data_IF_699579036526
#
_entry.id   IF_699579036526
#
_cell.length_a   1.000
_cell.length_b   1.000
_cell.length_c   1.000
_cell.angle_alpha   90.00
_cell.angle_beta   90.00
_cell.angle_gamma   90.00
#
_symmetry.space_group_name_H-M   'P 1'
#
loop_
_entity.id
_entity.type
_entity.pdbx_description
1 polymer ?
#
# COMPACT_ATOMS: atom_id res chain seq x y z
N UNK A 1 28.54 22.45 -6.35
CA UNK A 1 29.54 21.38 -6.04
C UNK A 1 29.57 20.81 -4.69
N UNK A 2 28.89 19.33 -4.78
CA UNK A 2 29.00 19.06 -3.51
C UNK A 2 29.63 17.11 -3.46
N UNK A 3 30.82 17.56 -3.12
CA UNK A 3 31.99 16.68 -3.70
C UNK A 3 31.63 15.86 -2.22
N UNK A 4 30.53 14.68 -1.76
CA UNK A 4 30.60 14.10 -0.57
C UNK A 4 30.54 13.07 -0.82
N UNK A 5 31.46 12.22 -2.53
CA UNK A 5 30.65 11.09 -2.43
C UNK A 5 31.74 9.52 -1.75
N UNK A 6 30.78 9.25 -0.67
CA UNK A 6 31.69 8.14 0.17
C UNK A 6 32.25 7.41 -0.87
N UNK A 7 33.43 6.60 -0.05
CA UNK A 7 34.35 6.19 -0.50
C UNK A 7 33.80 4.77 -0.95
N UNK A 8 33.60 4.78 -2.46
CA UNK A 8 33.18 3.85 -3.63
C UNK A 8 34.17 2.19 -3.44
N UNK A 9 34.28 1.57 -2.81
CA UNK A 9 35.07 -0.20 -2.59
C UNK A 9 34.39 -1.02 -3.56
N UNK A 10 33.80 -0.86 -5.17
CA UNK A 10 33.34 -1.59 -5.96
C UNK A 10 33.93 -2.52 -6.19
N UNK A 11 35.33 -2.34 -6.51
CA UNK A 11 36.48 -3.00 -6.71
C UNK A 11 36.87 -3.78 -5.57
N UNK A 12 36.39 -3.89 -5.15
CA UNK A 12 37.11 -5.26 -3.69
C UNK A 12 35.95 -6.34 -3.28
N UNK A 13 34.71 -6.05 -4.17
CA UNK A 13 33.53 -6.69 -3.91
C UNK A 13 33.66 -8.46 -4.94
N UNK A 14 33.84 -9.31 -4.04
CA UNK A 14 34.29 -10.84 -4.83
C UNK A 14 35.77 -10.48 -5.25
N UNK A 15 36.50 -10.02 -4.33
CA UNK A 15 37.98 -9.99 -5.36
C UNK A 15 39.11 -10.48 -4.09
N UNK A 16 39.47 -11.89 -4.45
CA UNK A 16 41.01 -12.63 -3.44
C UNK A 16 41.15 -11.25 -3.25
N UNK A 17 42.14 -10.30 -4.06
CA UNK A 17 43.25 -9.78 -3.48
C UNK A 17 42.74 -8.89 -2.33
N UNK A 18 41.37 -8.38 -2.02
CA UNK A 18 41.09 -7.58 -1.30
C UNK A 18 40.26 -8.27 -0.36
N UNK A 19 40.28 -9.40 -0.23
CA UNK A 19 39.31 -10.57 0.90
C UNK A 19 40.23 -11.11 1.99
N UNK A 20 39.89 -10.81 3.17
CA UNK A 20 40.25 -11.49 4.10
C UNK A 20 39.58 -12.83 5.07
N UNK A 21 38.77 -12.85 3.86
CA UNK A 21 37.70 -13.82 4.77
C UNK A 21 36.75 -14.58 3.37
N UNK A 22 36.48 -15.80 3.49
CA UNK A 22 35.09 -16.05 2.60
C UNK A 22 33.77 -16.23 3.18
N UNK A 23 33.03 -15.83 2.59
CA UNK A 23 31.42 -16.17 3.30
C UNK A 23 30.97 -16.86 2.24
N UNK A 24 30.48 -17.89 3.09
CA UNK A 24 29.63 -19.04 2.26
C UNK A 24 28.50 -18.67 2.52
N UNK A 25 27.72 -19.15 1.25
CA UNK A 25 25.87 -19.01 1.46
C UNK A 25 25.34 -20.03 1.07
N UNK A 26 24.49 -20.57 1.99
CA UNK A 26 24.12 -22.32 2.13
C UNK A 26 22.52 -21.55 1.52
N UNK A 27 21.90 -21.82 0.33
CA UNK A 27 20.79 -21.84 -0.28
C UNK A 27 19.54 -22.84 -0.11
N UNK A 28 18.62 -22.41 1.05
CA UNK A 28 17.50 -23.72 1.23
C UNK A 28 16.28 -23.54 0.35
N UNK A 29 15.79 -24.52 0.12
CA UNK A 29 14.46 -24.30 -0.54
C UNK A 29 13.57 -24.61 0.71
N UNK A 30 12.84 -23.66 0.89
CA UNK A 30 11.62 -23.46 1.55
C UNK A 30 10.65 -24.96 1.97
N UNK A 31 11.04 -25.88 2.88
CA UNK A 31 10.42 -26.72 3.14
C UNK A 31 10.34 -27.11 4.90
N UNK A 32 9.75 -26.66 5.79
CA UNK A 32 9.86 -26.67 7.00
C UNK A 32 11.35 -26.03 8.52
N UNK A 33 10.73 -25.25 8.60
CA UNK A 33 11.40 -24.77 9.73
C UNK A 33 11.05 -25.06 11.11
N UNK A 34 11.75 -26.33 11.65
CA UNK A 34 11.72 -26.36 13.10
C UNK A 34 12.85 -25.99 13.64
N UNK A 35 12.51 -25.03 14.39
CA UNK A 35 13.18 -24.62 15.52
C UNK A 35 14.54 -24.34 15.73
N UNK A 36 15.16 -23.19 15.85
CA UNK A 36 16.07 -22.90 16.38
C UNK A 36 16.68 -23.23 17.82
N UNK A 37 17.35 -24.72 17.58
CA UNK A 37 18.22 -25.30 18.74
C UNK A 37 19.35 -24.01 18.95
N UNK A 38 19.21 -23.57 20.24
CA UNK A 38 20.35 -23.21 21.24
C UNK A 38 21.60 -24.12 21.18
N UNK A 39 22.50 -23.27 21.12
CA UNK A 39 24.29 -23.68 21.16
C UNK A 39 24.29 -24.53 22.16
N UNK A 40 24.43 -25.74 22.81
CA UNK A 40 24.93 -26.58 23.62
C UNK A 40 24.90 -27.78 23.48
N UNK A 41 25.79 -28.84 23.92
CA UNK A 41 26.18 -30.13 23.93
C UNK A 41 26.17 -30.90 22.10
N UNK A 42 27.47 -30.77 22.20
CA UNK A 42 28.04 -31.78 21.24
C UNK A 42 29.15 -32.42 22.35
N UNK A 43 29.06 -32.96 23.44
CA UNK A 43 29.97 -33.82 24.41
C UNK A 43 30.03 -34.86 24.45
N UNK A 44 30.59 -35.87 23.51
CA UNK A 44 31.09 -37.28 23.93
C UNK A 44 29.85 -38.38 23.37
N UNK A 45 30.13 -39.43 22.25
CA UNK A 45 29.71 -40.72 22.15
C UNK A 45 31.00 -40.89 21.27
N UNK A 46 31.98 -42.10 21.50
CA UNK A 46 32.94 -42.60 20.95
C UNK A 46 32.32 -44.57 21.34
N UNK A 47 32.47 -45.51 20.46
CA UNK A 47 33.00 -46.31 20.28
C UNK A 47 31.16 -47.33 20.39
N UNK A 48 30.80 -48.30 19.74
CA UNK A 48 31.67 -49.52 19.48
C UNK A 48 30.75 -50.07 18.31
N UNK A 49 31.92 -51.20 17.57
CA UNK A 49 31.07 -52.17 16.31
C UNK A 49 30.36 -53.07 16.78
N UNK A 50 29.48 -53.68 16.27
CA UNK A 50 29.14 -54.84 15.85
C UNK A 50 27.82 -55.12 15.03
N UNK A 51 27.83 -55.14 13.87
CA UNK A 51 26.98 -56.50 13.51
C UNK A 51 25.86 -57.11 13.47
N UNK A 52 24.75 -57.02 12.66
CA UNK A 52 24.22 -58.01 11.97
C UNK A 52 23.00 -57.90 10.95
N UNK A 53 22.84 -58.48 9.73
CA UNK A 53 22.17 -58.62 8.76
C UNK A 53 20.89 -58.88 9.17
N UNK A 54 20.32 -58.21 8.82
CA UNK A 54 18.72 -58.89 7.76
C UNK A 54 17.98 -57.96 7.15
N UNK A 55 17.39 -58.81 5.41
CA UNK A 55 16.85 -58.05 4.22
C UNK A 55 15.47 -57.50 5.10
N UNK A 56 15.06 -56.37 4.44
CA UNK A 56 13.73 -56.12 4.12
C UNK A 56 13.77 -54.50 3.62
N UNK A 57 13.21 -54.61 2.27
CA UNK A 57 12.09 -54.05 1.72
C UNK A 57 12.76 -52.08 1.71
N UNK A 58 12.96 -51.87 0.21
CA UNK A 58 12.67 -50.65 -0.23
C UNK A 58 11.93 -49.61 -0.04
N UNK A 59 12.08 -48.60 0.90
CA UNK A 59 11.56 -47.43 1.23
C UNK A 59 12.51 -46.46 0.42
N UNK A 60 12.52 -46.23 -0.48
CA UNK A 60 12.84 -44.44 -1.50
C UNK A 60 13.03 -43.28 -0.18
N UNK A 61 13.86 -43.19 0.45
CA UNK A 61 14.15 -41.96 1.31
C UNK A 61 14.32 -40.78 -0.32
N UNK A 62 13.28 -39.59 -0.19
CA UNK A 62 13.28 -38.63 -0.81
C UNK A 62 14.58 -38.04 0.17
N UNK A 63 15.82 -38.33 -0.09
CA UNK A 63 16.35 -37.41 0.53
C UNK A 63 16.00 -35.84 -0.20
N UNK A 64 16.32 -34.32 0.62
CA UNK A 64 16.02 -33.30 0.53
C UNK A 64 17.48 -32.80 -0.36
N UNK A 65 16.83 -32.21 -1.50
CA UNK A 65 17.94 -31.71 -2.71
C UNK A 65 18.92 -31.48 -2.10
N UNK A 66 20.39 -31.30 -1.95
CA UNK A 66 21.36 -30.72 -1.31
C UNK A 66 21.28 -29.13 -1.54
N UNK A 67 21.67 -28.45 -0.51
CA UNK A 67 21.45 -26.73 -0.20
C UNK A 67 22.43 -26.31 -1.42
N UNK A 68 21.81 -25.52 -2.19
CA UNK A 68 22.92 -24.42 -3.13
C UNK A 68 23.93 -23.89 -2.19
N UNK A 69 25.46 -23.79 -2.95
CA UNK A 69 26.32 -23.43 -1.71
C UNK A 69 26.45 -22.08 -3.15
N UNK A 70 26.78 -20.86 -2.80
CA UNK A 70 27.75 -20.25 -3.30
C UNK A 70 28.86 -18.91 -2.18
N UNK A 71 29.79 -19.18 -2.59
CA UNK A 71 31.20 -18.83 -2.01
C UNK A 71 31.44 -17.28 -2.53
N UNK A 72 31.14 -16.50 -1.99
CA UNK A 72 31.71 -15.15 -1.65
C UNK A 72 33.23 -14.70 -1.17
N UNK A 73 34.47 -13.96 -1.53
CA UNK A 73 35.27 -13.36 -1.01
C UNK A 73 35.04 -11.74 -0.50
N UNK A 74 34.60 -11.85 0.61
CA UNK A 74 34.59 -10.89 1.54
C UNK A 74 35.62 -10.21 2.16
N UNK A 75 35.39 -8.86 2.70
CA UNK A 75 36.32 -7.60 3.25
C UNK A 75 35.59 -7.46 4.50
N UNK A 76 35.66 -8.47 5.92
CA UNK A 76 35.16 -8.44 6.81
C UNK A 76 34.90 -6.69 7.59
N UNK A 77 36.18 -6.08 7.50
CA UNK A 77 36.08 -4.86 7.87
C UNK A 77 35.48 -3.85 7.01
N UNK A 78 35.10 -4.21 5.70
CA UNK A 78 34.03 -3.29 5.19
C UNK A 78 32.24 -3.81 5.51
N UNK A 79 32.00 -4.70 5.68
CA UNK A 79 30.96 -5.56 6.46
C UNK A 79 30.42 -4.97 7.13
N UNK A 80 31.57 -4.56 8.46
CA UNK A 80 31.64 -5.07 9.75
C UNK A 80 31.04 -3.65 9.97
N UNK A 81 32.17 -2.27 9.25
CA UNK A 81 31.65 -0.85 9.58
C UNK A 81 29.98 -0.31 8.79
N UNK A 82 29.65 -1.20 7.67
CA UNK A 82 28.30 -1.27 7.42
C UNK A 82 26.92 -1.47 8.40
N UNK A 83 27.70 -2.75 8.80
CA UNK A 83 26.45 -3.21 9.73
C UNK A 83 26.35 -4.22 11.32
N UNK A 84 25.83 -3.44 11.82
CA UNK A 84 26.24 -4.05 13.38
C UNK A 84 26.52 -5.90 13.35
N UNK A 85 25.21 -6.34 12.72
CA UNK A 85 25.07 -7.58 12.87
C UNK A 85 26.54 -8.23 12.17
N UNK A 86 27.23 -7.72 11.26
CA UNK A 86 28.47 -8.54 10.55
C UNK A 86 29.54 -7.91 11.48
N UNK A 87 29.29 -6.49 11.96
CA UNK A 87 30.51 -6.58 13.16
C UNK A 87 30.28 -7.69 14.72
N UNK A 88 29.26 -7.99 14.59
CA UNK A 88 29.00 -9.07 16.13
C UNK A 88 29.41 -10.01 15.11
N UNK A 89 29.10 -10.59 14.41
CA UNK A 89 29.51 -11.53 13.60
C UNK A 89 31.21 -12.27 13.35
N UNK A 90 32.18 -10.96 13.18
CA UNK A 90 33.31 -11.14 12.96
C UNK A 90 34.36 -10.52 14.04
N UNK A 91 33.30 -10.44 14.94
CA UNK A 91 34.55 -9.67 16.10
C UNK A 91 34.07 -10.59 17.78
N UNK A 92 32.72 -11.07 18.03
CA UNK A 92 32.33 -11.63 19.25
C UNK A 92 33.18 -12.82 19.73
N UNK A 93 34.31 -13.28 19.45
CA UNK A 93 34.89 -14.39 19.93
C UNK A 93 34.29 -15.59 19.53
N UNK A 94 33.58 -15.79 18.75
CA UNK A 94 32.59 -17.27 18.29
C UNK A 94 33.49 -17.24 17.40
N UNK A 95 33.40 -19.59 17.04
CA UNK A 95 34.14 -20.18 16.21
C UNK A 95 34.10 -19.59 15.03
N UNK A 96 33.38 -18.95 14.30
CA UNK A 96 33.14 -17.83 13.19
C UNK A 96 33.88 -16.73 13.69
N UNK A 97 34.69 -16.13 14.50
CA UNK A 97 36.04 -15.11 14.20
C UNK A 97 37.29 -15.81 14.16
N UNK A 98 37.49 -17.02 13.93
CA UNK A 98 38.71 -17.60 13.84
C UNK A 98 38.73 -18.36 12.43
N UNK A 99 37.65 -18.33 12.12
CA UNK A 99 37.84 -19.35 11.00
C UNK A 99 37.67 -18.29 9.75
N UNK A 100 38.23 -18.59 8.58
CA UNK A 100 39.07 -18.10 7.02
C UNK A 100 37.71 -17.66 6.50
N UNK A 101 36.15 -18.60 7.11
CA UNK A 101 35.00 -19.11 6.31
C UNK A 101 34.22 -18.87 7.71
N UNK A 102 32.87 -17.55 6.84
CA UNK A 102 31.97 -17.83 7.84
C UNK A 102 30.46 -18.24 6.37
N UNK A 103 29.70 -18.92 7.58
CA UNK A 103 28.34 -19.51 6.90
C UNK A 103 27.40 -18.84 6.94
N UNK A 104 26.21 -18.21 6.32
CA UNK A 104 25.18 -17.57 5.75
C UNK A 104 24.24 -18.20 5.43
N UNK A 105 23.37 -18.72 5.98
CA UNK A 105 22.10 -19.73 5.67
C UNK A 105 20.85 -18.62 5.69
N UNK A 106 20.34 -18.89 3.98
CA UNK A 106 19.15 -17.76 3.55
C UNK A 106 18.16 -19.10 2.57
N UNK A 107 17.30 -18.11 2.58
CA UNK A 107 15.93 -18.92 1.21
C UNK A 107 16.31 -18.66 -0.05
N UNK A 108 15.96 -19.59 -0.96
CA UNK A 108 16.06 -19.27 -1.90
C UNK A 108 15.71 -18.07 -2.76
N UNK A 109 14.29 -17.48 -2.18
CA UNK A 109 13.48 -16.49 -2.01
C UNK A 109 14.16 -15.06 -1.94
N UNK A 110 15.21 -15.28 -0.99
CA UNK A 110 15.77 -13.91 -0.44
C UNK A 110 17.14 -13.70 -1.34
N UNK A 111 17.73 -14.70 -1.93
CA UNK A 111 19.16 -14.97 -2.47
C UNK A 111 19.82 -13.72 -3.11
N UNK A 112 18.72 -13.48 -4.08
CA UNK A 112 18.78 -11.94 -5.08
C UNK A 112 18.94 -10.69 -4.47
N UNK A 113 18.24 -10.63 -3.40
CA UNK A 113 17.85 -9.47 -2.55
C UNK A 113 19.72 -9.25 -2.04
N UNK A 114 20.03 -10.63 -1.15
CA UNK A 114 21.47 -10.90 0.06
C UNK A 114 21.96 -10.01 -0.80
N UNK A 115 22.38 -10.72 -2.31
CA UNK A 115 23.32 -10.21 -3.19
C UNK A 115 23.43 -8.80 -3.56
N UNK A 116 22.41 -8.39 -3.91
CA UNK A 116 22.24 -7.22 -4.12
C UNK A 116 23.22 -5.78 -2.73
N UNK A 117 22.34 -6.71 -1.60
CA UNK A 117 22.92 -6.15 0.23
C UNK A 117 24.20 -6.26 -0.35
N UNK A 118 24.71 -6.74 -0.01
CA UNK A 118 26.12 -7.22 0.10
C UNK A 118 26.47 -6.28 -1.16
N UNK A 119 26.52 -6.42 -2.55
CA UNK A 119 26.92 -5.35 -3.04
C UNK A 119 27.02 -3.99 -3.02
N UNK A 120 25.43 -3.10 -2.08
CA UNK A 120 25.36 -2.13 -1.50
C UNK A 120 26.58 -2.09 -0.45
N UNK A 121 26.77 -2.38 0.57
CA UNK A 121 28.00 -2.36 1.28
C UNK A 121 29.12 -1.90 0.64
N UNK A 122 29.65 -2.68 -0.92
CA UNK A 122 30.99 -1.92 -0.75
C UNK A 122 30.52 -1.22 -1.94
N UNK A 123 29.46 -0.61 -3.10
CA UNK A 123 29.15 0.52 -3.87
C UNK A 123 28.46 1.78 -3.44
N UNK A 124 27.69 1.74 -2.05
CA UNK A 124 26.56 2.58 -1.84
C UNK A 124 25.57 2.88 -2.51
N UNK A 125 25.42 2.07 -3.80
CA UNK A 125 24.37 1.96 -4.78
C UNK A 125 23.73 0.83 -5.04
N UNK A 126 22.21 0.72 -5.52
CA UNK A 126 21.61 -0.11 -6.12
C UNK A 126 21.61 -0.09 -7.53
N UNK A 127 22.62 -0.22 -8.33
CA UNK A 127 22.02 0.10 -9.86
C UNK A 127 21.80 -0.72 -10.84
N UNK A 128 21.92 -2.34 -9.97
CA UNK A 128 20.93 -3.00 -10.64
C UNK A 128 19.35 -3.30 -10.20
N UNK A 129 18.57 -2.49 -9.55
CA UNK A 129 17.58 -3.17 -8.76
C UNK A 129 16.35 -1.32 -9.28
N UNK A 130 15.90 -2.09 -10.17
CA UNK A 130 14.80 -1.31 -10.91
C UNK A 130 13.22 -0.89 -11.07
N UNK A 131 12.81 -2.17 -10.09
CA UNK A 131 11.35 -2.61 -9.43
C UNK A 131 11.33 -2.34 -8.44
N UNK A 132 9.54 -1.84 -7.70
CA UNK A 132 9.17 -1.45 -6.56
C UNK A 132 9.68 -3.02 -5.78
N UNK A 133 8.87 -4.39 -6.32
CA UNK A 133 9.15 -5.29 -5.71
C UNK A 133 10.56 -5.77 -5.19
N UNK A 134 11.87 -5.69 -5.93
CA UNK A 134 13.09 -5.83 -6.08
C UNK A 134 13.44 -5.11 -4.56
N UNK A 135 13.31 -3.72 -4.83
CA UNK A 135 13.51 -2.61 -3.99
C UNK A 135 13.07 -3.25 -2.24
N UNK A 136 11.83 -3.50 -2.39
CA UNK A 136 11.06 -4.34 -1.10
C UNK A 136 12.13 -5.07 -0.72
N UNK A 137 12.39 -6.50 -1.36
CA UNK A 137 13.35 -7.40 -0.92
C UNK A 137 14.55 -7.25 -0.96
N UNK A 138 15.09 -5.86 -1.29
CA UNK A 138 16.25 -5.49 -0.71
C UNK A 138 16.23 -4.78 0.70
N UNK A 139 15.00 -4.09 0.83
CA UNK A 139 14.79 -3.51 2.22
C UNK A 139 14.66 -4.28 3.36
N UNK A 140 13.94 -5.41 2.87
CA UNK A 140 13.86 -6.69 4.36
C UNK A 140 15.34 -7.25 4.49
N UNK A 141 15.95 -7.12 3.51
CA UNK A 141 17.31 -8.07 3.55
C UNK A 141 18.02 -7.11 4.59
N UNK A 142 18.45 -5.80 4.13
CA UNK A 142 19.17 -4.48 4.91
C UNK A 142 18.37 -4.37 6.28
N UNK A 143 17.57 -4.58 6.66
CA UNK A 143 16.46 -4.84 8.01
C UNK A 143 16.84 -6.37 8.66
N UNK A 144 16.86 -7.78 7.87
CA UNK A 144 17.44 -8.06 8.50
C UNK A 144 18.95 -8.08 8.60
N UNK A 145 20.11 -7.86 8.42
CA UNK A 145 21.67 -7.54 8.35
C UNK A 145 21.41 -6.36 8.98
N UNK A 146 20.74 -5.51 9.35
CA UNK A 146 21.03 -4.37 10.22
C UNK A 146 21.75 -3.52 9.13
N UNK A 147 21.65 -3.02 7.53
CA UNK A 147 22.52 -2.20 7.10
C UNK A 147 22.13 -0.95 6.95
N UNK A 148 21.52 -0.08 8.23
CA UNK A 148 21.02 1.25 8.31
C UNK A 148 21.08 1.74 6.55
N UNK A 149 22.86 2.24 6.44
CA UNK A 149 22.64 3.17 4.84
C UNK A 149 21.76 2.80 3.77
N UNK A 150 21.79 1.22 3.22
CA UNK A 150 20.61 0.56 2.39
C UNK A 150 19.33 0.39 2.92
N UNK A 151 18.95 0.68 4.06
CA UNK A 151 17.70 0.89 4.22
C UNK A 151 16.87 2.07 3.99
N UNK A 152 17.91 3.50 4.33
CA UNK A 152 17.75 4.81 4.13
C UNK A 152 17.45 4.80 2.31
N UNK A 153 18.56 4.64 1.86
CA UNK A 153 18.65 4.70 0.11
C UNK A 153 17.35 3.87 -0.17
N UNK A 154 16.79 2.55 -0.19
CA UNK A 154 15.92 1.94 -0.27
C UNK A 154 14.33 2.64 -0.43
N UNK A 155 14.80 3.42 1.02
CA UNK A 155 13.13 4.09 1.57
C UNK A 155 13.31 5.70 0.34
N UNK A 156 14.39 6.11 0.31
CA UNK A 156 14.43 7.47 -0.60
C UNK A 156 13.99 6.97 -1.98
N UNK A 157 14.71 5.61 -2.83
CA UNK A 157 14.30 5.52 -3.49
C UNK A 157 13.01 5.46 -4.29
N UNK A 158 12.59 4.50 -2.69
CA UNK A 158 10.90 3.94 -3.06
C UNK A 158 10.06 4.81 -2.77
N UNK A 159 10.52 6.11 -2.16
CA UNK A 159 8.80 7.60 -1.98
C UNK A 159 9.65 8.42 -3.53
N UNK A 160 10.77 8.33 -3.74
CA UNK A 160 11.18 8.82 -5.28
C UNK A 160 10.56 8.17 -6.44
N UNK A 161 10.15 7.17 -6.80
CA UNK A 161 9.58 6.27 -7.74
C UNK A 161 7.74 6.78 -7.82
N UNK A 162 7.06 7.28 -8.77
CA UNK A 162 5.77 7.59 -8.89
C UNK A 162 5.30 5.95 -8.68
N UNK A 163 4.52 5.59 -7.46
CA UNK A 163 4.05 4.13 -7.18
C UNK A 163 2.44 4.97 -8.56
N UNK A 164 3.14 4.14 -9.52
CA UNK A 164 1.60 3.85 -10.65
C UNK A 164 1.47 2.64 -10.80
N UNK A 165 2.15 1.68 -9.60
CA UNK A 165 1.83 0.28 -9.25
C UNK A 165 0.83 0.21 -8.51
N UNK A 166 -0.49 -0.58 -8.73
CA UNK A 166 -1.42 -1.06 -7.58
C UNK A 166 -0.85 -1.64 -6.68
N UNK A 167 -1.10 -1.15 -5.51
CA UNK A 167 -0.92 -1.87 -4.06
C UNK A 167 -1.58 -3.46 -4.36
N UNK A 168 -2.06 -3.79 -4.91
CA UNK A 168 -2.96 -5.06 -5.56
C UNK A 168 -1.19 -5.91 -6.17
N UNK A 169 -0.34 -5.42 -6.77
CA UNK A 169 0.81 -6.07 -7.41
C UNK A 169 1.45 -6.91 -6.26
N UNK A 170 1.33 -6.25 -5.26
CA UNK A 170 2.67 -6.75 -3.84
C UNK A 170 1.53 -8.34 -3.12
N UNK A 171 2.39 -9.29 -2.96
CA UNK A 171 1.35 -10.61 -2.72
C UNK A 171 1.03 -10.21 -1.31
N UNK A 172 -0.25 -10.20 -0.85
CA UNK A 172 -0.78 -10.07 0.59
C UNK A 172 0.47 -11.08 1.45
N UNK A 173 0.82 -11.87 1.23
CA UNK A 173 2.22 -12.64 2.63
C UNK A 173 3.35 -11.55 2.21
N UNK A 174 3.73 -11.05 0.95
CA UNK A 174 5.16 -10.00 1.09
C UNK A 174 4.79 -8.98 2.05
N UNK A 175 3.20 -8.12 2.00
CA UNK A 175 2.78 -7.16 2.60
C UNK A 175 3.06 -6.94 3.74
N UNK A 176 2.62 -8.47 4.21
CA UNK A 176 2.50 -8.62 5.91
C UNK A 176 4.03 -8.91 6.42
N UNK A 177 5.39 -9.50 5.54
CA UNK A 177 6.33 -9.72 6.00
C UNK A 177 7.23 -8.71 5.92
N UNK A 178 6.62 -7.47 5.48
CA UNK A 178 7.32 -6.13 5.61
C UNK A 178 8.06 -5.79 6.99
N UNK A 179 9.27 -5.28 6.93
CA UNK A 179 9.56 -4.50 8.21
C UNK A 179 8.72 -2.98 8.50
N UNK A 180 9.20 -2.72 9.84
CA UNK A 180 8.34 -1.70 10.32
C UNK A 180 8.63 -0.22 9.20
N UNK A 181 10.16 -0.38 8.98
CA UNK A 181 10.39 1.13 7.83
C UNK A 181 9.84 0.36 6.66
N UNK A 182 9.60 -0.22 6.46
CA UNK A 182 9.14 -0.54 4.92
C UNK A 182 7.49 -0.30 5.11
N UNK A 183 6.47 -0.70 5.78
CA UNK A 183 5.28 -0.67 6.10
C UNK A 183 4.82 1.74 6.43
N UNK A 184 5.72 1.68 7.13
CA UNK A 184 6.43 3.43 7.42
C UNK A 184 6.40 4.24 6.01
N UNK A 185 7.63 3.49 5.06
CA UNK A 185 7.94 3.74 3.87
C UNK A 185 6.81 3.89 2.72
N UNK A 186 6.12 3.09 2.86
CA UNK A 186 4.55 3.06 2.23
C UNK A 186 3.77 3.96 2.29
N UNK A 187 3.45 4.29 3.73
CA UNK A 187 2.53 4.82 4.26
C UNK A 187 2.95 6.59 4.56
N UNK A 188 4.30 6.45 3.93
CA UNK A 188 4.37 8.11 3.75
C UNK A 188 4.26 8.33 2.22
N UNK A 189 4.58 7.76 1.13
CA UNK A 189 3.89 7.51 0.14
C UNK A 189 2.67 8.56 -0.07
N UNK A 190 2.42 9.43 -1.14
CA UNK A 190 1.71 10.27 -1.46
C UNK A 190 0.87 9.51 -2.78
N UNK A 191 1.84 8.90 -3.59
CA UNK A 191 1.22 7.99 -4.74
C UNK A 191 0.70 6.41 -4.80
N UNK A 192 0.58 6.39 -3.81
CA UNK A 192 0.04 5.32 -3.19
C UNK A 192 -1.42 5.06 -3.83
N UNK A 193 -1.54 4.06 -5.51
CA UNK A 193 -2.41 3.64 -6.11
C UNK A 193 -3.43 2.77 -5.16
N UNK A 194 -3.99 3.96 -4.11
CA UNK A 194 -5.04 2.59 -3.81
C UNK A 194 -6.76 3.62 -3.62
N UNK A 195 -7.67 3.05 -3.33
CA UNK A 195 -8.93 2.94 -3.72
C UNK A 195 -9.26 4.21 -2.57
N UNK A 196 -9.02 4.14 -1.29
CA UNK A 196 -9.34 5.13 -0.48
C UNK A 196 -8.67 4.52 0.84
N UNK A 197 -8.50 5.83 1.86
CA UNK A 197 -7.81 5.42 3.26
C UNK A 197 -8.31 4.32 3.87
N UNK A 198 -9.58 4.03 3.78
CA UNK A 198 -10.08 2.82 4.75
C UNK A 198 -9.55 1.64 4.18
N UNK A 199 -8.84 0.94 2.81
CA UNK A 199 -8.31 0.23 2.37
C UNK A 199 -6.95 0.35 3.33
N UNK A 200 -5.99 1.64 3.09
CA UNK A 200 -4.67 1.65 3.84
C UNK A 200 -4.90 1.38 4.99
N UNK A 201 -6.07 1.61 6.29
CA UNK A 201 -6.11 1.23 7.19
C UNK A 201 -6.50 -0.74 7.59
N UNK A 202 -7.04 -1.18 6.69
CA UNK A 202 -7.14 -2.30 7.08
C UNK A 202 -6.07 -3.57 6.44
N UNK A 203 -5.09 -2.93 5.80
CA UNK A 203 -3.63 -3.59 5.68
C UNK A 203 -2.90 -3.21 6.38
N UNK A 204 -2.58 -1.96 7.07
CA UNK A 204 -2.00 -1.26 8.31
C UNK A 204 -2.33 -2.50 9.78
N UNK A 205 -3.54 -2.77 9.79
CA UNK A 205 -4.44 -3.24 10.87
C UNK A 205 -3.42 -5.15 10.46
N UNK A 206 -3.99 -5.73 9.24
CA UNK A 206 -3.50 -7.30 8.88
C UNK A 206 -1.90 -6.90 9.11
N UNK A 207 -1.35 -6.06 8.71
CA UNK A 207 0.05 -6.21 8.94
C UNK A 207 0.36 -6.24 10.37
N UNK A 208 -0.18 -5.53 11.38
CA UNK A 208 -0.02 -5.49 12.42
C UNK A 208 -0.22 -6.54 13.61
N UNK A 209 -1.74 -7.01 13.23
CA UNK A 209 -1.80 -8.33 13.33
C UNK A 209 -0.69 -9.62 12.90
N UNK A 210 -0.40 -9.68 11.97
CA UNK A 210 0.83 -10.63 11.65
C UNK A 210 2.10 -10.41 12.48
N UNK A 211 2.10 -9.36 12.77
CA UNK A 211 3.49 -9.14 13.42
C UNK A 211 3.45 -8.76 15.07
N UNK A 212 2.16 -8.81 15.28
CA UNK A 212 2.04 -9.16 17.04
C UNK A 212 0.74 -9.89 17.13
N UNK A 213 0.77 -10.55 18.38
CA UNK A 213 -0.52 -11.15 18.89
C UNK A 213 -0.74 -10.50 20.01
N UNK A 214 0.31 -9.97 20.88
CA UNK A 214 0.01 -9.52 21.86
C UNK A 214 -0.66 -8.00 21.67
N UNK A 215 -1.85 -7.70 22.45
CA UNK A 215 -2.82 -6.29 22.25
C UNK A 215 -2.01 -4.89 22.53
N UNK A 216 -0.81 -5.06 23.41
CA UNK A 216 -0.70 -3.87 24.30
C UNK A 216 0.37 -3.65 23.00
N UNK A 217 1.19 -4.42 22.61
CA UNK A 217 2.45 -4.38 21.73
C UNK A 217 2.06 -4.10 20.13
N UNK A 218 0.71 -4.73 19.86
CA UNK A 218 -0.06 -4.24 18.61
C UNK A 218 -0.68 -2.79 18.37
N UNK A 219 -1.00 -2.10 19.74
CA UNK A 219 -1.63 -1.08 19.88
C UNK A 219 -0.30 0.16 19.76
N UNK A 220 0.80 -0.39 20.58
CA UNK A 220 2.04 0.40 20.24
C UNK A 220 2.34 0.57 19.49
N UNK A 221 2.57 -0.14 18.00
CA UNK A 221 2.32 -0.39 16.46
C UNK A 221 1.91 0.57 15.92
N UNK A 222 0.43 0.56 15.97
CA UNK A 222 -0.32 0.81 15.79
C UNK A 222 -0.22 2.82 15.56
N UNK A 223 0.04 2.84 17.27
CA UNK A 223 0.45 4.57 17.23
C UNK A 223 1.51 5.58 16.91
N UNK A 224 2.53 4.62 16.57
CA UNK A 224 3.66 4.45 15.97
C UNK A 224 3.63 5.16 14.68
N UNK A 225 2.47 3.74 14.05
CA UNK A 225 2.12 4.16 12.68
C UNK A 225 0.87 5.08 12.62
N UNK A 226 -0.05 5.65 13.30
CA UNK A 226 -1.16 6.33 13.38
C UNK A 226 -0.46 7.93 12.58
N UNK A 227 0.44 8.50 12.91
CA UNK A 227 0.81 9.74 11.77
C UNK A 227 0.96 9.71 10.33
N UNK A 228 1.22 8.69 9.90
CA UNK A 228 1.35 8.36 8.99
C UNK A 228 -0.13 7.87 7.92
N UNK A 229 -1.06 7.52 8.56
CA UNK A 229 -2.52 7.40 8.05
C UNK A 229 -3.46 8.57 8.35
N UNK A 230 -3.91 8.26 7.03
CA UNK A 230 -4.48 9.68 6.68
C UNK A 230 -6.19 9.71 6.95
N UNK A 231 -6.74 9.94 8.54
CA UNK A 231 -7.65 9.68 9.04
C UNK A 231 -8.76 10.40 8.61
N UNK A 232 -8.49 11.90 8.32
CA UNK A 232 -9.41 12.75 7.58
C UNK A 232 -10.35 12.42 6.39
N UNK A 233 -9.75 10.87 5.61
CA UNK A 233 -9.68 10.99 4.12
C UNK A 233 -10.50 9.49 4.50
N UNK A 234 -10.73 8.39 5.74
CA UNK A 234 -11.20 7.70 5.74
C UNK A 234 -12.90 8.16 5.78
N UNK A 235 -13.81 6.94 5.73
CA UNK A 235 -15.52 7.07 5.44
C UNK A 235 -15.86 7.67 6.74
N UNK A 236 -16.74 8.02 7.71
CA UNK A 236 -17.05 7.94 8.41
C UNK A 236 -17.52 6.37 9.32
N UNK A 237 -18.21 6.33 8.23
CA UNK A 237 -18.53 4.20 8.78
C UNK A 237 -16.93 3.82 9.83
N UNK A 238 -16.15 3.96 8.60
CA UNK A 238 -14.47 3.32 9.22
C UNK A 238 -14.08 3.80 10.93
N UNK A 239 -14.18 5.64 10.75
CA UNK A 239 -14.33 6.44 11.93
C UNK A 239 -14.58 5.45 13.00
N UNK A 240 -16.07 5.73 13.38
CA UNK A 240 -17.01 4.74 14.04
C UNK A 240 -16.38 3.51 14.36
N UNK A 241 -16.34 2.64 13.32
CA UNK A 241 -15.42 1.31 14.38
C UNK A 241 -14.18 1.43 14.76
N UNK A 242 -13.11 2.55 14.32
CA UNK A 242 -12.21 2.52 15.70
C UNK A 242 -12.66 3.28 16.69
N UNK A 243 -13.52 4.09 16.99
CA UNK A 243 -14.06 3.94 18.32
C UNK A 243 -14.74 2.61 19.09
N UNK A 244 -15.01 1.43 18.68
CA UNK A 244 -15.71 0.18 19.15
C UNK A 244 -14.60 -0.57 19.29
N UNK A 245 -13.14 -0.23 18.50
CA UNK A 245 -12.34 -1.79 18.47
C UNK A 245 -11.42 -1.87 19.26
N UNK A 246 -11.18 -2.23 20.08
CA UNK A 246 -9.71 -2.54 20.35
C UNK A 246 -8.44 -2.03 20.08
N UNK A 247 -8.47 -1.64 18.63
CA UNK A 247 -7.06 -1.17 17.74
C UNK A 247 -6.12 -0.64 18.25
N UNK A 248 -7.11 0.71 18.67
CA UNK A 248 -5.87 2.11 19.76
C UNK A 248 -6.37 1.88 21.17
N UNK A 249 -5.73 2.65 21.72
CA UNK A 249 -6.30 2.88 23.48
C UNK A 249 -7.67 3.72 23.17
N UNK A 250 -8.46 4.08 23.92
CA UNK A 250 -9.39 4.75 23.87
C UNK A 250 -9.19 6.17 23.70
N UNK A 251 -8.50 6.92 24.58
CA UNK A 251 -7.98 8.15 24.55
C UNK A 251 -7.40 9.08 22.92
N UNK A 252 -6.33 7.65 22.59
CA UNK A 252 -5.93 7.88 21.29
C UNK A 252 -6.92 7.86 20.48
N UNK A 253 -7.93 7.02 20.04
CA UNK A 253 -9.04 6.27 19.37
C UNK A 253 -9.90 7.65 18.90
N UNK A 254 -10.22 7.83 20.15
CA UNK A 254 -11.24 9.17 20.19
C UNK A 254 -10.52 10.59 19.67
N UNK A 255 -9.11 11.03 20.08
CA UNK A 255 -8.44 12.13 18.90
C UNK A 255 -8.17 12.05 17.93
N UNK A 256 -8.35 10.63 17.38
CA UNK A 256 -8.10 10.58 16.25
C UNK A 256 -8.98 10.63 15.48
N UNK A 257 -9.82 10.75 15.92
CA UNK A 257 -11.37 10.07 15.52
C UNK A 257 -11.98 11.88 15.37
N UNK A 258 -11.72 12.63 16.51
CA UNK A 258 -12.61 13.72 16.16
C UNK A 258 -11.77 14.94 16.06
N UNK A 259 -10.66 14.78 15.49
CA UNK A 259 -9.67 15.63 14.40
C UNK A 259 -10.46 15.28 13.19
N UNK A 260 -10.38 13.53 12.43
CA UNK A 260 -10.94 13.75 11.70
C UNK A 260 -12.25 14.38 11.15
N UNK A 261 -13.01 14.10 11.85
CA UNK A 261 -14.33 14.64 11.92
C UNK A 261 -14.74 16.21 11.90
N UNK A 262 -13.84 16.90 12.75
CA UNK A 262 -13.73 18.08 12.95
C UNK A 262 -13.00 18.75 11.07
N UNK A 263 -12.42 18.13 10.63
CA UNK A 263 -11.67 18.32 9.20
C UNK A 263 -12.78 17.91 8.33
N UNK A 264 -13.65 16.91 8.12
CA UNK A 264 -14.91 16.68 7.89
C UNK A 264 -15.79 17.60 7.62
N UNK A 265 -15.98 18.40 8.81
CA UNK A 265 -17.38 19.09 9.16
C UNK A 265 -16.70 20.60 8.50
N UNK A 266 -15.79 21.12 8.85
CA UNK A 266 -15.11 22.37 8.05
C UNK A 266 -15.22 22.18 6.57
N UNK A 267 -16.53 22.51 6.14
CA UNK A 267 -16.65 22.77 4.61
C UNK A 267 -15.91 24.03 4.00
N UNK A 268 -15.31 25.06 4.75
CA UNK A 268 -14.54 25.91 3.70
C UNK A 268 -13.47 25.28 3.03
N UNK A 269 -13.59 25.37 1.90
CA UNK A 269 -12.19 25.23 1.31
C UNK A 269 -10.64 25.83 1.67
N UNK A 270 -10.97 27.15 1.81
CA UNK A 270 -10.47 28.14 2.31
C UNK A 270 -9.48 27.66 3.68
N UNK A 271 -10.26 27.27 4.49
CA UNK A 271 -9.90 26.98 6.15
C UNK A 271 -9.46 25.54 5.84
N UNK A 272 -9.72 24.28 5.29
CA UNK A 272 -8.89 23.31 4.19
C UNK A 272 -7.58 23.20 3.98
N UNK A 273 -7.65 24.79 3.00
CA UNK A 273 -6.62 24.98 2.50
C UNK A 273 -5.14 25.57 3.59
N UNK A 274 -5.92 26.23 4.30
CA UNK A 274 -4.87 26.59 5.61
C UNK A 274 -4.61 26.15 6.48
N UNK A 275 -5.45 24.89 6.91
CA UNK A 275 -5.09 23.78 8.03
C UNK A 275 -3.78 23.15 7.17
N UNK A 276 -3.77 22.87 5.88
CA UNK A 276 -3.13 22.14 4.64
C UNK A 276 -1.43 22.78 4.60
N UNK A 277 -1.90 24.31 4.94
CA UNK A 277 -0.69 25.20 4.60
C UNK A 277 -0.29 25.32 6.18
N UNK A 278 -0.80 25.34 7.47
CA UNK A 278 -0.21 25.85 8.70
C UNK A 278 0.51 23.81 8.98
N UNK A 279 -0.04 22.68 8.95
CA UNK A 279 0.37 21.74 8.83
C UNK A 279 1.66 21.04 8.26
N UNK A 280 2.54 20.69 8.70
CA UNK A 280 3.59 20.15 7.98
C UNK A 280 3.20 18.64 8.51
N UNK A 281 1.86 18.59 9.02
CA UNK A 281 1.83 17.09 9.26
C UNK A 281 0.48 16.89 8.08
N UNK A 282 1.57 15.45 7.53
CA UNK A 282 0.47 14.55 6.22
C UNK A 282 -0.52 13.81 6.28
N UNK A 283 -0.93 13.48 7.73
CA UNK A 283 -2.53 13.08 7.88
C UNK A 283 -3.51 14.53 7.08
N UNK A 284 -2.96 15.18 6.96
CA UNK A 284 -4.02 16.49 5.98
C UNK A 284 -3.88 16.63 4.60
N UNK A 285 -2.30 15.89 4.47
CA UNK A 285 -2.62 15.89 2.42
C UNK A 285 -3.44 14.61 2.25
N UNK A 286 -4.02 15.19 0.72
CA UNK A 286 -4.98 13.99 0.22
C UNK A 286 -4.10 13.27 -0.79
N UNK A 287 -4.40 11.61 -0.70
CA UNK A 287 -3.24 11.23 -1.48
C UNK A 287 -4.20 10.72 -3.06
N UNK A 288 -3.07 10.48 -3.58
CA UNK A 288 -3.63 10.23 -5.37
C UNK A 288 -4.32 8.66 -5.02
N UNK A 289 -5.53 8.76 -4.90
CA UNK A 289 -6.94 7.80 -4.85
C UNK A 289 -7.11 7.52 -5.99
N UNK A 290 -7.67 5.89 -6.09
CA UNK A 290 -8.10 5.56 -7.44
C UNK A 290 -9.01 5.79 -7.58
N UNK A 291 -10.00 5.95 -6.08
CA UNK A 291 -11.18 6.12 -6.51
C UNK A 291 -11.32 7.46 -5.45
N UNK A 292 -12.35 8.38 -6.36
CA UNK A 292 -12.62 9.88 -5.72
C UNK A 292 -13.25 10.27 -4.52
N UNK A 293 -12.64 10.87 -3.49
CA UNK A 293 -13.35 11.00 -1.64
C UNK A 293 -14.76 11.58 -2.62
N UNK A 294 -15.46 11.79 -1.59
CA UNK A 294 -16.98 12.22 -1.63
C UNK A 294 -17.49 12.30 -0.53
N UNK A 295 -18.83 13.55 -0.68
CA UNK A 295 -19.19 14.16 0.84
C UNK A 295 -20.60 13.55 0.51
N UNK A 296 -20.87 12.50 1.27
CA UNK A 296 -22.60 12.13 1.96
C UNK A 296 -23.34 12.89 2.63
N UNK A 297 -24.58 13.08 2.59
CA UNK A 297 -25.59 13.34 3.46
C UNK A 297 -26.90 12.53 3.33
N UNK A 298 -27.06 12.11 4.88
CA UNK A 298 -27.85 10.64 4.62
C UNK A 298 -29.12 11.26 5.61
N UNK A 299 -30.58 10.59 5.15
CA UNK A 299 -31.38 11.33 5.27
C UNK A 299 -32.55 9.47 6.22
N UNK A 300 -32.64 9.35 6.99
CA UNK A 300 -33.35 8.10 7.13
C UNK A 300 -34.99 8.85 7.45
N UNK A 301 -35.53 9.80 7.74
CA UNK A 301 -37.22 10.01 7.92
C UNK A 301 -37.26 11.27 6.80
N UNK A 302 -38.22 11.58 6.37
CA UNK A 302 -39.60 10.40 5.62
C UNK A 302 -39.38 9.24 5.36
N UNK A 303 -38.14 9.36 4.89
CA UNK A 303 -38.03 8.06 3.40
C UNK A 303 -36.00 7.98 3.34
N UNK A 304 -35.87 7.00 3.42
CA UNK A 304 -33.92 7.05 3.21
C UNK A 304 -33.69 7.41 1.74
N UNK A 305 -32.34 8.46 2.14
CA UNK A 305 -32.18 9.62 1.58
C UNK A 305 -30.76 9.59 1.28
N UNK A 306 -30.06 9.79 0.38
CA UNK A 306 -28.28 10.22 0.35
C UNK A 306 -28.85 10.69 -0.28
N UNK A 307 -27.59 12.16 -0.30
CA UNK A 307 -27.27 12.91 -1.25
C UNK A 307 -25.56 12.91 -1.34
N UNK A 308 -25.33 13.40 -2.58
CA UNK A 308 -23.74 12.50 -2.26
C UNK A 308 -22.76 13.81 -3.62
N UNK A 309 -22.11 14.41 -3.20
CA UNK A 309 -21.00 15.45 -3.52
C UNK A 309 -20.10 14.91 -4.33
N UNK A 310 -19.79 15.20 -5.53
CA UNK A 310 -17.92 14.28 -6.05
C UNK A 310 -17.80 15.93 -6.92
N UNK A 311 -16.43 16.56 -6.54
CA UNK A 311 -15.95 16.83 -7.39
C UNK A 311 -14.65 17.00 -7.87
N UNK A 312 -14.60 17.21 -9.06
CA UNK A 312 -13.28 16.63 -10.27
C UNK A 312 -12.23 17.81 -10.90
N UNK A 313 -11.45 17.64 -10.61
CA UNK A 313 -10.79 19.01 -11.42
C UNK A 313 -10.98 18.67 -12.93
N UNK A 314 -10.55 19.67 -14.02
CA UNK A 314 -10.68 19.88 -15.18
C UNK A 314 -9.33 18.87 -15.53
N UNK A 315 -8.13 18.73 -15.38
CA UNK A 315 -7.50 17.58 -15.23
C UNK A 315 -7.75 16.48 -15.10
N UNK A 316 -8.54 15.67 -14.20
CA UNK A 316 -9.42 14.70 -14.62
C UNK A 316 -10.33 14.40 -15.07
N UNK A 317 -10.98 15.42 -15.44
CA UNK A 317 -11.86 15.39 -16.70
C UNK A 317 -11.09 14.83 -17.82
N UNK A 318 -10.15 15.80 -18.08
CA UNK A 318 -9.60 15.61 -19.59
C UNK A 318 -8.83 14.25 -19.65
N UNK A 319 -8.52 13.67 -18.51
CA UNK A 319 -7.89 12.26 -18.38
C UNK A 319 -9.20 11.02 -18.86
N UNK A 320 -10.43 11.63 -18.66
CA UNK A 320 -11.38 10.65 -19.39
C UNK A 320 -11.33 10.58 -20.78
N UNK A 321 -10.67 11.31 -21.13
CA UNK A 321 -10.95 11.03 -22.83
C UNK A 321 -9.65 10.28 -23.32
N UNK A 322 -10.44 9.18 -24.17
CA UNK A 322 -11.48 9.06 -25.18
C UNK A 322 -12.20 7.82 -24.44
N UNK A 323 -12.05 7.35 -23.59
CA UNK A 323 -12.97 6.28 -22.94
C UNK A 323 -12.74 6.04 -21.81
N UNK A 324 -12.25 6.84 -21.14
CA UNK A 324 -11.85 6.33 -19.05
C UNK A 324 -12.91 6.53 -18.60
N UNK A 325 -12.80 6.13 -17.37
CA UNK A 325 -13.67 6.03 -16.35
C UNK A 325 -13.24 6.47 -14.76
N UNK A 326 -13.47 7.56 -14.07
CA UNK A 326 -13.16 7.17 -12.60
C UNK A 326 -14.22 6.74 -11.97
N UNK A 327 -13.75 6.11 -10.66
CA UNK A 327 -14.91 5.66 -9.26
C UNK A 327 -14.75 6.99 -8.06
N UNK A 328 -16.23 6.73 -7.98
CA UNK A 328 -16.14 7.71 -6.84
C UNK A 328 -15.88 6.24 -5.58
N UNK A 329 -15.43 7.32 -4.36
CA UNK A 329 -15.65 6.24 -2.93
C UNK A 329 -16.93 5.62 -2.78
N UNK A 330 -17.51 4.25 -2.32
CA UNK A 330 -18.81 3.64 -2.02
C UNK A 330 -19.50 4.62 -0.74
N UNK A 331 -20.57 4.52 -0.81
CA UNK A 331 -21.40 4.88 0.00
C UNK A 331 -22.72 3.84 0.21
N UNK A 332 -23.51 4.35 1.23
CA UNK A 332 -24.70 2.86 1.57
C UNK A 332 -25.78 3.75 1.30
N UNK A 333 -27.14 3.12 0.72
CA UNK A 333 -28.09 3.38 0.91
C UNK A 333 -29.48 2.22 1.15
N UNK A 334 -30.27 2.63 1.85
CA UNK A 334 -30.85 0.96 1.94
C UNK A 334 -30.41 -0.43 2.39
N UNK A 335 -29.06 -0.14 3.03
CA UNK A 335 -28.23 -1.20 2.76
C UNK A 335 -27.42 -2.19 2.06
N UNK A 336 -28.05 -1.31 0.49
CA UNK A 336 -26.87 -1.39 -0.32
C UNK A 336 -25.47 -0.51 -0.58
N UNK A 337 -24.49 -0.84 -1.16
CA UNK A 337 -23.40 -0.06 -1.34
C UNK A 337 -23.48 0.23 -3.06
N UNK A 338 -23.12 1.50 -2.89
CA UNK A 338 -23.17 2.48 -4.41
C UNK A 338 -22.04 3.19 -4.81
N UNK A 339 -21.56 3.16 -5.89
CA UNK A 339 -20.78 4.22 -6.00
C UNK A 339 -20.79 5.08 -7.64
N UNK A 340 -20.24 6.31 -7.47
CA UNK A 340 -20.79 7.29 -8.90
C UNK A 340 -19.59 6.53 -9.70
N UNK A 341 -19.84 6.90 -11.07
CA UNK A 341 -18.91 6.50 -12.25
C UNK A 341 -19.36 7.64 -13.08
N UNK A 342 -18.44 8.97 -12.93
CA UNK A 342 -17.85 9.77 -14.51
C UNK A 342 -16.94 8.83 -15.37
N UNK A 343 -17.36 9.04 -16.50
CA UNK A 343 -16.65 8.37 -17.77
C UNK A 343 -16.83 9.60 -19.07
N UNK A 344 -16.09 9.61 -20.39
CA UNK A 344 -16.15 9.78 -21.44
C UNK A 344 -16.81 9.03 -22.21
N UNK A 345 -17.89 9.14 -22.99
CA UNK A 345 -18.78 8.15 -23.94
C UNK A 345 -19.03 8.88 -25.23
N UNK A 346 -19.21 8.15 -25.96
CA UNK A 346 -19.40 8.44 -27.27
C UNK A 346 -21.05 8.42 -27.30
N UNK A 347 -21.49 9.60 -28.26
CA UNK A 347 -23.08 9.52 -28.42
C UNK A 347 -23.45 7.88 -28.82
N UNK A 348 -25.00 7.99 -28.82
CA UNK A 348 -25.61 6.44 -29.59
C UNK A 348 -25.04 6.53 -31.36
N UNK A 349 -24.62 7.38 -31.87
CA UNK A 349 -24.20 7.43 -33.47
C UNK A 349 -22.55 7.41 -33.50
N UNK A 350 -22.06 6.98 -32.27
CA UNK A 350 -20.51 7.07 -32.50
C UNK A 350 -19.61 8.88 -33.42
N UNK A 351 -20.61 9.62 -33.14
CA UNK A 351 -20.08 11.01 -33.66
C UNK A 351 -19.55 12.34 -32.79
N UNK A 352 -19.99 11.87 -31.88
CA UNK A 352 -19.25 13.28 -30.52
C UNK A 352 -19.10 12.61 -29.26
N UNK A 353 -17.52 12.54 -28.41
CA UNK A 353 -18.09 12.32 -26.94
C UNK A 353 -18.49 13.15 -25.97
N UNK A 354 -19.45 12.57 -24.89
CA UNK A 354 -20.18 13.43 -23.99
C UNK A 354 -19.15 13.19 -23.03
N UNK A 355 -19.52 13.87 -21.59
CA UNK A 355 -19.47 13.24 -20.38
C UNK A 355 -21.16 12.20 -19.79
N UNK A 356 -20.37 11.80 -19.62
CA UNK A 356 -21.61 10.51 -18.74
C UNK A 356 -21.33 10.31 -16.89
N UNK A 357 -22.29 9.93 -16.83
CA UNK A 357 -22.58 9.78 -15.53
C UNK A 357 -23.46 8.54 -15.34
N UNK A 358 -22.38 7.93 -14.23
CA UNK A 358 -23.35 6.59 -14.00
C UNK A 358 -23.90 5.87 -12.29
N UNK A 359 -24.49 5.40 -11.36
CA UNK A 359 -24.84 4.99 -10.62
C UNK A 359 -24.60 2.95 -10.59
N UNK A 360 -23.69 3.00 -9.92
CA UNK A 360 -23.70 1.54 -10.03
C UNK A 360 -23.98 0.96 -8.77
N UNK A 361 -24.59 -0.41 -8.22
CA UNK A 361 -25.27 -1.11 -7.16
C UNK A 361 -23.69 -2.19 -6.93
N UNK A 362 -22.80 -2.49 -6.24
CA UNK A 362 -21.86 -3.84 -5.88
C UNK A 362 -22.13 -4.45 -5.26
N UNK A 363 -23.10 -4.81 -4.98
CA UNK A 363 -23.51 -6.16 -4.17
C UNK A 363 -23.68 -7.42 -5.26
N UNK A 364 -22.85 -8.26 -4.60
CA UNK A 364 -22.82 -9.57 -5.48
C UNK A 364 -24.07 -10.61 -4.19
N UNK A 365 -25.31 -10.86 -4.35
CA UNK A 365 -25.35 -12.36 -3.46
C UNK A 365 -26.98 -11.43 -2.48
N UNK A 366 -27.18 -9.92 -2.50
CA UNK A 366 -28.11 -10.40 -1.20
C UNK A 366 -29.68 -10.40 -2.39
N UNK A 367 -30.43 -11.09 -2.31
CA UNK A 367 -31.67 -11.34 -2.19
C UNK A 367 -32.57 -10.45 -2.75
N UNK A 368 -32.49 -8.77 -1.79
CA UNK A 368 -33.42 -8.01 -1.52
C UNK A 368 -32.98 -7.13 -3.00
N UNK A 369 -33.92 -6.79 -3.77
CA UNK A 369 -34.55 -5.30 -4.54
C UNK A 369 -34.79 -3.94 -4.29
N UNK A 370 -34.18 -3.47 -4.48
CA UNK A 370 -34.03 -2.12 -4.10
C UNK A 370 -34.30 -0.99 -5.14
N UNK A 371 -35.88 -0.52 -5.41
CA UNK A 371 -36.05 0.64 -6.65
C UNK A 371 -35.38 2.05 -5.57
N UNK A 372 -34.70 2.51 -6.61
CA UNK A 372 -34.09 4.09 -6.20
C UNK A 372 -34.24 5.10 -7.22
N UNK A 373 -35.27 5.82 -6.80
CA UNK A 373 -35.33 7.54 -7.72
C UNK A 373 -33.77 8.20 -7.40
N UNK A 374 -33.90 8.46 -8.69
CA UNK A 374 -32.27 9.26 -8.52
C UNK A 374 -31.86 10.77 -9.54
N UNK A 375 -31.63 11.61 -8.77
CA UNK A 375 -31.06 12.73 -9.54
C UNK A 375 -29.69 13.74 -9.90
N UNK A 376 -29.74 13.31 -11.04
CA UNK A 376 -27.91 14.33 -11.31
C UNK A 376 -27.56 15.99 -11.64
N UNK A 377 -27.22 16.44 -10.98
CA UNK A 377 -27.09 17.82 -10.86
C UNK A 377 -25.55 18.53 -10.70
N UNK A 378 -25.56 19.52 -11.34
CA UNK A 378 -23.94 20.06 -11.56
C UNK A 378 -24.29 21.72 -11.50
N UNK A 379 -22.67 22.19 -10.89
CA UNK A 379 -23.27 23.29 -10.97
C UNK A 379 -23.06 24.26 -11.73
N UNK A 380 -23.74 25.61 -12.52
CA UNK A 380 -23.54 26.28 -13.27
C UNK A 380 -22.89 27.29 -13.08
N UNK A 381 -21.88 27.84 -14.04
CA UNK A 381 -21.26 29.20 -13.77
C UNK A 381 -21.89 30.47 -13.37
N UNK A 382 -22.76 30.83 -14.42
CA UNK A 382 -23.81 32.00 -13.79
C UNK A 382 -24.40 32.10 -12.39
N UNK A 383 -24.94 30.96 -12.34
CA UNK A 383 -26.13 30.83 -10.95
C UNK A 383 -24.88 30.29 -9.74
N UNK A 384 -23.60 29.71 -10.32
CA UNK A 384 -23.10 28.77 -9.29
C UNK A 384 -23.91 27.99 -8.01
N UNK A 385 -25.12 27.90 -8.79
CA UNK A 385 -26.21 26.63 -8.12
C UNK A 385 -25.80 25.44 -8.52
N UNK A 386 -26.71 24.47 -7.91
CA UNK A 386 -26.73 23.20 -8.55
C UNK A 386 -28.32 23.30 -9.35
N UNK A 387 -28.07 22.66 -10.98
CA UNK A 387 -29.00 22.58 -11.44
C UNK A 387 -29.05 21.30 -12.35
N UNK A 388 -30.48 20.90 -12.06
CA UNK A 388 -30.62 19.12 -12.62
C UNK A 388 -30.22 19.24 -13.93
N UNK A 389 -29.65 18.04 -14.15
CA UNK A 389 -29.29 17.79 -15.45
C UNK A 389 -29.86 16.67 -15.84
N UNK A 390 -29.96 15.38 -14.77
CA UNK A 390 -30.88 14.23 -15.77
C UNK A 390 -31.90 13.30 -13.78
N UNK A 391 -32.77 12.98 -13.97
CA UNK A 391 -33.79 12.10 -13.34
C UNK A 391 -34.00 10.93 -13.95
N UNK A 392 -33.99 9.98 -12.77
CA UNK A 392 -34.60 8.60 -13.38
C UNK A 392 -34.88 7.64 -12.02
N UNK A 393 -35.42 6.81 -12.81
CA UNK A 393 -35.71 5.50 -11.11
C UNK A 393 -35.36 3.90 -11.63
N UNK A 394 -34.75 3.52 -11.00
CA UNK A 394 -34.08 1.91 -11.36
C UNK A 394 -34.31 0.98 -10.32
N UNK A 395 -34.56 -0.13 -10.64
CA UNK A 395 -35.01 -1.03 -9.39
C UNK A 395 -33.19 -2.25 -9.79
N UNK A 396 -32.84 -1.97 -8.37
CA UNK A 396 -31.48 -2.97 -8.53
C UNK A 396 -31.57 -4.01 -8.08
N UNK A 397 -31.31 -5.23 -8.84
CA UNK A 397 -31.41 -6.24 -8.41
C UNK A 397 -29.85 -7.26 -8.14
N UNK A 398 -28.97 -6.81 -8.31
CA UNK A 398 -27.60 -7.23 -8.37
C UNK A 398 -26.52 -6.38 -8.46
N UNK A 399 -25.32 -7.13 -9.32
CA UNK A 399 -24.29 -5.37 -10.07
C UNK A 399 -24.84 -4.93 -11.10
N UNK A 400 -25.51 -3.95 -11.12
CA UNK A 400 -26.24 -3.00 -12.05
C UNK A 400 -25.66 -1.43 -12.05
N UNK A 401 -25.66 -0.93 -13.22
CA UNK A 401 -25.32 -0.03 -13.50
C UNK A 401 -25.86 1.14 -14.25
N UNK A 402 -26.79 2.31 -13.80
CA UNK A 402 -27.74 3.02 -14.46
C UNK A 402 -26.78 4.20 -15.06
N UNK A 403 -27.57 5.17 -15.98
CA UNK A 403 -27.11 6.49 -16.06
C UNK A 403 -27.60 7.07 -17.19
N UNK A 404 -26.65 7.99 -17.52
CA UNK A 404 -26.83 8.75 -18.75
C UNK A 404 -25.27 9.01 -19.50
N UNK A 405 -25.01 8.60 -20.89
CA UNK A 405 -23.88 9.02 -21.21
C UNK A 405 -23.52 10.38 -21.73
N UNK A 406 -24.77 10.98 -21.88
CA UNK A 406 -24.64 12.70 -21.49
C UNK A 406 -25.62 13.31 -20.86
N UNK A 407 -24.81 13.28 -19.82
CA UNK A 407 -25.73 14.19 -18.33
C UNK A 407 -25.95 15.41 -18.28
N UNK A 408 -24.73 16.26 -19.08
CA UNK A 408 -24.41 17.92 -19.35
C UNK A 408 -25.34 17.98 -20.07
N UNK A 409 -25.65 17.79 -21.83
CA UNK A 409 -26.17 17.85 -22.84
C UNK A 409 -25.23 18.83 -23.52
N UNK A 410 -24.06 18.84 -24.02
CA UNK A 410 -22.72 19.13 -24.33
C UNK A 410 -21.76 18.08 -24.84
N UNK A 411 -21.49 18.68 -26.08
CA UNK A 411 -19.84 18.27 -26.54
C UNK A 411 -18.81 18.19 -25.86
N UNK A 412 -18.13 17.00 -25.97
CA UNK A 412 -16.92 16.60 -25.00
C UNK A 412 -15.91 18.29 -25.19
N UNK A 413 -15.60 18.89 -26.38
CA UNK A 413 -14.47 20.17 -26.47
C UNK A 413 -15.30 21.16 -26.21
N UNK A 414 -16.58 21.19 -26.24
CA UNK A 414 -17.34 22.57 -25.44
C UNK A 414 -17.20 22.42 -23.85
N UNK A 415 -17.55 21.16 -23.15
CA UNK A 415 -17.44 20.49 -21.89
C UNK A 415 -16.41 21.25 -21.36
N UNK A 416 -14.78 21.11 -21.84
CA UNK A 416 -14.01 20.76 -21.58
C UNK A 416 -13.11 21.93 -21.46
N UNK A 417 -13.62 22.75 -22.70
CA UNK A 417 -12.79 24.43 -23.17
C UNK A 417 -12.82 25.16 -21.77
N UNK A 418 -12.33 26.07 -22.02
CA UNK A 418 -11.33 27.19 -20.74
C UNK A 418 -13.08 28.34 -20.68
N UNK A 419 -13.95 28.33 -21.28
CA UNK A 419 -15.00 29.32 -21.46
C UNK A 419 -16.02 28.11 -20.88
N UNK A 420 -15.78 26.46 -20.59
CA UNK A 420 -16.95 26.23 -20.05
C UNK A 420 -17.80 26.43 -19.03
N UNK A 421 -18.80 26.61 -18.81
CA UNK A 421 -19.47 27.38 -17.62
C UNK A 421 -19.77 25.67 -16.61
N UNK A 422 -19.59 24.80 -16.89
CA UNK A 422 -19.42 23.70 -15.63
C UNK A 422 -17.84 23.72 -15.23
N UNK A 423 -17.43 23.95 -14.91
CA UNK A 423 -15.66 24.34 -14.34
C UNK A 423 -15.91 25.93 -13.32
N UNK A 424 -16.25 25.34 -11.82
CA UNK A 424 -15.73 26.75 -11.28
C UNK A 424 -14.31 26.87 -10.15
N UNK A 425 -13.67 27.63 -10.60
CA UNK A 425 -12.23 27.49 -10.08
C UNK A 425 -11.58 25.97 -10.44
N UNK A 426 -11.53 26.00 -11.72
CA UNK A 426 -11.51 24.88 -12.23
C UNK A 426 -12.05 23.38 -11.77
N UNK A 427 -13.12 23.20 -10.99
CA UNK A 427 -13.56 22.37 -10.37
C UNK A 427 -14.96 21.84 -11.27
N UNK A 428 -15.08 20.80 -11.76
CA UNK A 428 -16.93 20.40 -11.90
C UNK A 428 -17.76 19.92 -10.29
N UNK A 429 -18.33 20.50 -9.66
CA UNK A 429 -19.12 19.88 -9.09
C UNK A 429 -20.18 19.53 -9.50
N UNK A 430 -20.36 17.82 -9.14
CA UNK A 430 -21.37 17.23 -9.46
C UNK A 430 -22.54 16.77 -8.28
N UNK A 431 -23.44 17.08 -7.78
CA UNK A 431 -24.22 16.63 -6.85
C UNK A 431 -25.51 15.49 -7.42
N UNK A 432 -25.33 13.86 -6.43
CA UNK A 432 -26.26 12.73 -6.94
C UNK A 432 -27.15 13.02 -5.67
N UNK A 433 -28.66 12.85 -5.92
CA UNK A 433 -29.51 12.94 -4.77
C UNK A 433 -30.24 11.55 -5.38
N UNK A 434 -30.55 10.93 -4.66
CA UNK A 434 -30.75 9.05 -4.11
C UNK A 434 -31.83 8.82 -3.19
N UNK A 435 -33.00 8.47 -3.26
CA UNK A 435 -34.04 8.07 -2.54
C UNK A 435 -34.81 6.91 -2.61
N UNK A 436 -35.12 6.11 -1.67
CA UNK A 436 -35.46 4.66 -1.90
C UNK A 436 -36.64 5.21 -1.33
N UNK A 437 -37.81 4.68 -2.11
CA UNK A 437 -39.33 4.83 -1.86
C UNK A 437 -40.06 3.36 -1.04
N UNK A 438 -40.28 3.15 0.07
CA UNK A 438 -40.70 1.84 0.40
C UNK A 438 -42.20 1.87 -0.19
#
# INVERSE_FOLDING_TARGET
MDSNSDPCFGFAFNNVQFSDRLLRIEITNGGEITNVDSVQDRKRRRTDVNTSAVDGENEKECNPPAPRVTDLHISSPILAAQSPFFYKLFSNGMIESEQNHVTLRIEASEEAAVMELLKFMYTNSLSSVTDVPALFRVLMAADKFEVASCMKYCTRSLLNIPMTLPYASLPPEELTALPLVGIMTLLMSNDLMITCEDIVYEVVLKWAKANSSVLEERQGILNHLAPYIRFPYMTCHRLKKILTSDDFEPSVAHKLVFEALFFKAESSLAHQAAIKADSHDRRFIERGYTCRPIKTVEFEVPHRQCIVYLDLTRKECNALYPSNRIYSQKFHLGGKEFLLSPCCNKDQQNRFHHFGLFLWSQEKGTSVSVTVDYEFSSRWKPTQEFAIRRKGKYKFTGVQSIGFRDVLGAPWASFIGEDSPYFINDLLHLRAELSIRL
#
